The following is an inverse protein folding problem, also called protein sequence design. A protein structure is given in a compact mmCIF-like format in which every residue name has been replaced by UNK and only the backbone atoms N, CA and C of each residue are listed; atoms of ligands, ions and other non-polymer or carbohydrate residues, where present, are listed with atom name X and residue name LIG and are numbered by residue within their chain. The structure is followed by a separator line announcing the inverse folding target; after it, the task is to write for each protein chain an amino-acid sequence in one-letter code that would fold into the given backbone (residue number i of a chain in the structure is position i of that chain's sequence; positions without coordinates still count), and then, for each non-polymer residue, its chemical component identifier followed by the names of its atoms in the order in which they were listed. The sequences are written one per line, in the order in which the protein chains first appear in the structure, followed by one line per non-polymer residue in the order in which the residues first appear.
data_IF_344499989376
#
_entry.id   IF_344499989376
#
_cell.length_a   1.000
_cell.length_b   1.000
_cell.length_c   1.000
_cell.angle_alpha   90.00
_cell.angle_beta   90.00
_cell.angle_gamma   90.00
#
_symmetry.space_group_name_H-M   'P 1'
#
loop_
_entity.id
_entity.type
_entity.pdbx_description
1 polymer ?
#
# COMPACT_ATOMS: atom_id res chain seq x y z
N UNK A 1 2.35 9.69 17.46
CA UNK A 1 0.79 9.50 17.21
C UNK A 1 1.01 9.32 15.45
N UNK A 2 1.12 8.18 15.30
CA UNK A 2 1.36 7.76 13.74
C UNK A 2 -0.46 7.11 13.17
N UNK A 3 -0.83 8.06 12.96
CA UNK A 3 -2.32 7.88 11.96
C UNK A 3 -2.39 7.11 10.45
N UNK A 4 -1.91 5.86 10.71
CA UNK A 4 -2.19 4.81 9.65
C UNK A 4 -3.42 4.48 9.14
N UNK A 5 -3.99 5.90 8.38
CA UNK A 5 -5.48 6.31 7.81
C UNK A 5 -5.84 4.77 7.28
N UNK A 6 -6.70 4.32 7.20
CA UNK A 6 -7.50 2.92 7.13
C UNK A 6 -8.81 2.92 6.89
N UNK A 7 -9.45 2.77 5.76
CA UNK A 7 -11.11 2.58 5.43
C UNK A 7 -10.95 1.67 5.38
N UNK A 8 -12.06 1.26 6.07
CA UNK A 8 -12.87 0.11 5.60
C UNK A 8 -13.85 0.03 5.01
N UNK A 9 -13.41 0.03 3.74
CA UNK A 9 -14.03 -0.03 2.19
C UNK A 9 -14.62 -0.94 1.76
N UNK A 10 -16.08 -1.69 1.43
CA UNK A 10 -16.14 -2.52 0.54
C UNK A 10 -15.46 -3.00 -0.37
N UNK A 11 -14.78 -4.54 -0.37
CA UNK A 11 -13.83 -5.13 -1.39
C UNK A 11 -14.98 -5.63 -2.54
N UNK A 12 -15.14 -5.26 -3.62
CA UNK A 12 -16.04 -5.27 -4.45
C UNK A 12 -15.26 -4.69 -5.98
N UNK A 13 -14.25 -3.43 -5.71
CA UNK A 13 -14.29 -3.17 -7.25
C UNK A 13 -12.58 -2.84 -6.88
N UNK A 14 -11.87 -2.63 -8.21
CA UNK A 14 -10.86 -2.60 -8.61
C UNK A 14 -10.05 -1.25 -7.36
N UNK A 15 -9.04 -1.63 -6.69
CA UNK A 15 -7.84 -0.93 -6.05
C UNK A 15 -7.30 0.06 -6.67
N UNK A 16 -5.70 0.97 -6.14
CA UNK A 16 -5.26 1.33 -7.02
C UNK A 16 -3.91 1.46 -5.51
N UNK A 17 -3.04 0.92 -6.38
CA UNK A 17 -1.81 1.43 -5.62
C UNK A 17 -0.54 2.37 -6.12
N UNK A 18 0.31 3.06 -5.45
CA UNK A 18 0.85 4.31 -5.82
C UNK A 18 2.39 4.04 -4.92
N UNK A 19 3.27 3.60 -5.47
CA UNK A 19 4.62 4.27 -4.25
C UNK A 19 4.92 5.41 -4.64
N UNK A 20 5.18 6.29 -3.66
CA UNK A 20 5.70 7.57 -3.45
C UNK A 20 7.06 7.64 -2.85
N UNK A 21 7.97 8.32 -3.80
CA UNK A 21 9.53 8.24 -3.60
C UNK A 21 9.88 9.20 -2.49
N UNK A 22 10.02 8.74 -1.38
CA UNK A 22 10.44 9.69 -0.36
C UNK A 22 11.75 10.86 -0.82
N UNK A 23 12.02 11.97 -0.10
CA UNK A 23 12.92 12.56 -0.56
C UNK A 23 13.59 12.93 1.11
N UNK A 24 15.05 12.99 0.80
CA UNK A 24 16.03 12.97 1.54
C UNK A 24 16.03 12.34 2.82
N UNK A 25 15.12 12.59 3.86
CA UNK A 25 15.03 12.14 4.84
C UNK A 25 13.22 11.27 5.38
N UNK A 26 12.95 11.37 4.46
CA UNK A 26 11.35 11.36 4.58
C UNK A 26 11.66 10.03 3.64
N UNK A 27 10.93 8.61 4.07
CA UNK A 27 11.15 7.29 3.71
C UNK A 27 9.95 6.99 2.48
N UNK A 28 10.13 5.92 1.62
CA UNK A 28 9.60 5.85 0.51
C UNK A 28 7.91 5.28 1.39
N UNK A 29 6.57 6.16 0.93
CA UNK A 29 5.34 5.42 1.49
C UNK A 29 4.82 4.91 -0.35
N UNK A 30 3.52 3.86 0.48
CA UNK A 30 2.59 3.24 -0.15
C UNK A 30 1.49 4.13 0.09
N UNK A 31 0.88 4.38 -1.11
CA UNK A 31 -1.08 4.48 -0.74
C UNK A 31 -1.80 3.82 -1.84
N UNK A 32 -2.72 3.01 -1.04
CA UNK A 32 -3.73 2.07 -1.72
C UNK A 32 -4.98 2.89 -1.82
N UNK A 33 -5.57 3.04 -2.94
CA UNK A 33 -7.09 4.66 -3.33
C UNK A 33 -7.64 3.09 -3.75
N UNK A 34 -9.32 3.67 -3.69
CA UNK A 34 -10.25 2.52 -4.52
C UNK A 34 -10.67 3.10 -5.82
N UNK A 35 -11.05 2.97 -6.41
CA UNK A 35 -11.89 3.46 -7.50
C UNK A 35 -11.81 4.41 -7.94
N UNK A 36 -13.15 5.16 -6.89
CA UNK A 36 -13.04 6.71 -6.39
C UNK A 36 -12.32 7.32 -6.25
N UNK A 37 -10.44 7.14 -5.88
CA UNK A 37 -9.42 7.81 -5.95
C UNK A 37 -9.41 8.34 -4.30
N UNK A 38 -10.50 7.50 -3.37
CA UNK A 38 -10.13 7.95 -1.91
C UNK A 38 -9.26 7.33 -1.40
N UNK A 39 -8.34 7.99 -0.45
CA UNK A 39 -7.45 6.89 0.12
C UNK A 39 -7.78 6.42 1.07
N UNK A 40 -7.53 4.46 0.49
CA UNK A 40 -7.68 3.46 1.82
C UNK A 40 -7.14 3.58 3.01
N UNK A 41 -5.76 3.75 1.92
CA UNK A 41 -4.40 2.83 3.09
C UNK A 41 -3.25 3.73 2.97
N UNK A 42 -2.40 4.38 3.66
CA UNK A 42 -1.22 5.23 3.46
C UNK A 42 -0.42 4.15 4.32
N UNK A 43 0.75 4.04 3.93
CA UNK A 43 1.74 3.86 5.13
C UNK A 43 3.32 3.65 4.35
N UNK A 44 4.42 3.27 5.14
CA UNK A 44 5.74 3.57 4.86
C UNK A 44 6.02 2.31 3.97
N UNK A 45 6.62 2.59 2.83
CA UNK A 45 7.32 1.11 1.90
C UNK A 45 8.35 0.19 3.17
N UNK A 46 8.83 0.91 3.91
CA UNK A 46 9.86 0.51 5.15
C UNK A 46 9.83 -0.41 5.77
N UNK A 47 8.24 -0.15 6.21
CA UNK A 47 7.69 -1.32 7.33
C UNK A 47 6.12 -1.99 6.82
N UNK A 48 6.46 -2.91 5.74
CA UNK A 48 4.90 -3.18 5.12
C UNK A 48 4.78 -4.33 6.27
N UNK A 49 5.35 -4.81 7.32
CA UNK A 49 5.11 -5.96 8.00
C UNK A 49 3.09 -5.83 8.63
N UNK A 50 3.25 -4.50 8.91
CA UNK A 50 2.01 -4.13 9.83
C UNK A 50 0.71 -4.15 8.87
N UNK A 51 1.07 -3.80 7.43
CA UNK A 51 0.06 -3.74 6.75
C UNK A 51 -0.27 -4.94 6.12
N UNK A 52 0.87 -6.06 6.02
CA UNK A 52 0.19 -7.43 5.68
C UNK A 52 -0.81 -7.96 7.08
N UNK A 53 -0.50 -7.91 8.08
CA UNK A 53 -1.59 -7.83 8.81
C UNK A 53 -3.17 -7.76 8.64
N UNK A 54 -3.26 -6.10 8.62
CA UNK A 54 -4.42 -5.79 8.11
C UNK A 54 -5.05 -5.82 6.88
N UNK A 55 -4.32 -6.36 5.94
CA UNK A 55 -4.81 -6.80 4.50
C UNK A 55 -4.65 -8.56 4.22
N UNK A 56 -4.61 -9.09 5.57
CA UNK A 56 -4.65 -10.79 5.55
C UNK A 56 -4.00 -11.12 4.84
N UNK A 57 -2.53 -10.26 4.57
CA UNK A 57 -1.78 -11.39 3.94
C UNK A 57 -0.31 -12.12 4.53
N UNK A 58 -0.57 -12.12 5.82
CA UNK A 58 0.15 -13.07 6.75
C UNK A 58 0.60 -14.27 6.26
N UNK A 59 2.27 -14.26 5.89
CA UNK A 59 2.41 -15.59 5.44
C UNK A 59 3.38 -15.37 4.06
N UNK A 60 2.75 -13.91 3.29
CA UNK A 60 3.38 -13.50 1.83
C UNK A 60 4.36 -12.32 1.79
N UNK A 61 4.87 -11.85 3.27
CA UNK A 61 5.59 -10.72 4.09
C UNK A 61 7.10 -10.73 2.99
N UNK A 62 7.56 -11.94 2.22
CA UNK A 62 8.95 -12.16 1.66
C UNK A 62 8.13 -11.38 0.14
N UNK A 63 7.25 -12.16 -0.56
CA UNK A 63 6.85 -12.03 -1.85
C UNK A 63 6.20 -10.14 -1.81
N UNK A 64 5.82 -9.67 -1.17
CA UNK A 64 5.37 -8.66 -0.66
C UNK A 64 6.12 -7.61 -0.49
N UNK A 65 7.02 -7.43 0.20
CA UNK A 65 8.41 -6.79 0.31
C UNK A 65 9.49 -6.77 -1.09
N UNK A 66 9.31 -8.08 -2.04
CA UNK A 66 9.49 -8.16 -3.42
C UNK A 66 9.27 -6.93 -4.48
N UNK A 67 7.87 -7.31 -4.37
CA UNK A 67 6.49 -6.30 -5.14
C UNK A 67 6.92 -4.96 -4.69
N UNK A 68 6.74 -4.43 -3.58
CA UNK A 68 7.06 -2.78 -3.16
C UNK A 68 8.60 -2.58 -3.74
N UNK A 69 9.64 -3.36 -3.56
CA UNK A 69 10.77 -2.92 -4.26
C UNK A 69 10.78 -2.74 -5.74
N UNK A 70 10.45 -3.79 -6.55
CA UNK A 70 10.02 -3.76 -7.78
C UNK A 70 9.09 -2.79 -8.78
N UNK A 71 8.08 -1.85 -7.61
CA UNK A 71 7.00 -1.30 -8.01
C UNK A 71 7.76 -0.03 -8.04
N UNK A 72 7.62 0.49 -9.24
CA UNK A 72 8.03 1.83 -9.94
C UNK A 72 7.45 2.79 -8.89
N UNK A 73 8.01 4.11 -8.58
CA UNK A 73 7.74 5.17 -8.05
C UNK A 73 6.78 6.08 -9.07
N UNK A 74 6.43 6.81 -8.24
CA UNK A 74 4.83 7.41 -9.12
C UNK A 74 4.10 6.71 -10.64
N UNK A 75 3.89 5.45 -10.72
CA UNK A 75 3.33 5.04 -11.56
C UNK A 75 2.24 4.29 -10.72
N UNK A 76 0.46 4.59 -10.92
CA UNK A 76 -0.25 4.20 -10.46
C UNK A 76 -0.88 2.51 -11.23
N UNK A 77 -0.72 1.65 -10.31
CA UNK A 77 -0.84 0.47 -10.34
C UNK A 77 -2.34 -0.37 -9.88
N UNK A 78 -3.25 -1.16 -11.07
CA UNK A 78 -4.43 -1.32 -10.39
C UNK A 78 -3.94 -2.74 -9.48
N UNK A 79 -4.43 -2.88 -8.24
CA UNK A 79 -4.32 -4.01 -7.85
C UNK A 79 -6.10 -4.56 -6.85
N UNK A 80 -6.12 -6.00 -7.35
CA UNK A 80 -7.14 -7.03 -6.90
C UNK A 80 -6.60 -7.34 -5.46
N UNK A 81 -7.72 -7.34 -4.19
CA UNK A 81 -7.18 -8.28 -3.49
C UNK A 81 -8.60 -9.59 -3.96
N UNK A 82 -8.08 -10.54 -5.00
CA UNK A 82 -8.57 -11.83 -5.48
C UNK A 82 -8.66 -12.70 -4.05
#
# INVERSE_FOLDING_TARGET
MEEDIFVKTPVGSDMFIIKVKGKAKIPDYIQLRDEKMVLVAYFRADRPLKILKKLGLEGKEEAFLQLIDELPFGKLQKFALA
#
